data_IF_313405531118
#
_entry.id   IF_313405531118
#
_cell.length_a   1.000
_cell.length_b   1.000
_cell.length_c   1.000
_cell.angle_alpha   90.00
_cell.angle_beta   90.00
_cell.angle_gamma   90.00
#
_symmetry.space_group_name_H-M   'P 1'
#
loop_
_entity.id
_entity.type
_entity.pdbx_description
1 polymer ?
#
# COMPACT_ATOMS: atom_id res chain seq x y z
N UNK A 1 -5.25 1.94 -1.60
CA UNK A 1 -4.50 2.62 -1.79
C UNK A 1 -4.94 3.36 -2.98
N UNK A 2 -5.47 3.19 -4.16
CA UNK A 2 -6.06 3.95 -5.64
C UNK A 2 -6.61 4.95 -5.04
N UNK A 3 -7.05 5.60 -4.14
CA UNK A 3 -8.04 6.69 -3.71
C UNK A 3 -6.93 7.77 -3.24
N UNK A 4 -6.07 7.20 -2.71
CA UNK A 4 -4.39 8.40 -2.03
C UNK A 4 -4.07 8.62 -3.51
N UNK A 5 -3.33 7.90 -4.73
CA UNK A 5 -2.99 8.20 -5.87
C UNK A 5 -3.79 8.88 -6.79
N UNK A 6 -4.87 8.70 -6.79
CA UNK A 6 -6.40 9.75 -7.44
C UNK A 6 -6.09 11.19 -6.75
N UNK A 7 -6.08 11.17 -5.25
CA UNK A 7 -6.26 12.48 -4.98
C UNK A 7 -4.63 13.34 -5.33
N UNK A 8 -3.65 12.77 -5.27
CA UNK A 8 -2.10 13.37 -5.33
C UNK A 8 -2.56 14.00 -6.93
N UNK A 9 -2.62 12.44 -7.91
CA UNK A 9 -2.92 13.37 -9.47
C UNK A 9 -4.15 14.38 -9.56
N UNK A 10 -5.29 13.89 -8.84
CA UNK A 10 -6.24 15.20 -8.72
C UNK A 10 -5.48 16.58 -7.90
N UNK A 11 -4.67 16.57 -7.58
CA UNK A 11 -4.15 17.65 -6.55
C UNK A 11 -3.23 18.08 -7.71
N UNK A 12 -2.18 17.44 -8.41
CA UNK A 12 -1.40 18.02 -9.44
C UNK A 12 -2.19 18.41 -10.53
N UNK A 13 -2.76 17.93 -11.44
CA UNK A 13 -4.18 18.46 -12.22
C UNK A 13 -4.75 19.44 -11.64
N UNK A 14 -4.67 20.29 -11.09
CA UNK A 14 -5.28 21.43 -10.54
C UNK A 14 -4.80 22.51 -10.13
N UNK A 15 -3.50 21.84 -9.28
CA UNK A 15 -2.33 23.27 -9.08
C UNK A 15 -0.59 21.97 -9.17
N UNK A 16 -0.63 22.14 -11.15
CA UNK A 16 0.58 22.04 -11.13
C UNK A 16 1.88 22.90 -10.43
N UNK A 17 1.90 24.07 -10.10
CA UNK A 17 3.23 24.09 -9.48
C UNK A 17 3.58 23.09 -8.13
N UNK A 18 2.19 22.51 -7.47
CA UNK A 18 2.38 22.15 -6.05
C UNK A 18 3.72 20.61 -6.34
N UNK A 19 3.86 20.39 -7.62
CA UNK A 19 4.88 19.12 -7.90
C UNK A 19 6.16 19.68 -7.71
N UNK A 20 6.72 21.04 -7.54
CA UNK A 20 7.86 21.44 -6.38
C UNK A 20 7.70 20.88 -5.18
N UNK A 21 6.57 20.99 -4.20
CA UNK A 21 6.97 20.71 -3.14
C UNK A 21 6.58 18.93 -2.74
N UNK A 22 6.28 18.48 -3.87
CA UNK A 22 6.18 16.66 -3.89
C UNK A 22 7.59 16.31 -4.27
N UNK A 23 8.41 15.08 -3.16
CA UNK A 23 9.32 15.08 -2.95
C UNK A 23 9.24 13.31 -2.90
N UNK A 24 10.64 12.22 -3.25
CA UNK A 24 10.62 10.83 -2.87
C UNK A 24 9.49 9.98 -3.54
N UNK A 25 9.17 10.72 -4.92
CA UNK A 25 8.00 9.60 -5.66
C UNK A 25 8.39 9.96 -6.78
N UNK A 26 8.35 8.62 -7.77
CA UNK A 26 8.41 8.23 -8.91
C UNK A 26 7.25 7.45 -10.07
N UNK A 27 7.36 7.91 -11.10
CA UNK A 27 6.56 7.07 -11.98
C UNK A 27 6.14 5.60 -11.72
N UNK A 28 7.09 5.06 -10.94
CA UNK A 28 6.99 3.39 -10.70
C UNK A 28 6.27 3.27 -9.02
N UNK A 29 6.14 4.71 -8.48
CA UNK A 29 5.82 4.73 -6.87
C UNK A 29 4.55 4.36 -7.34
N UNK A 30 3.58 4.67 -8.42
CA UNK A 30 2.17 4.15 -8.50
C UNK A 30 1.55 2.66 -9.11
N UNK A 31 0.55 2.39 -8.48
CA UNK A 31 -0.05 0.47 -8.47
C UNK A 31 -0.39 0.80 -10.23
N UNK A 32 -0.89 1.56 -10.93
CA UNK A 32 -1.12 1.49 -12.35
C UNK A 32 -0.18 2.13 -13.16
N UNK A 33 0.13 1.43 -14.16
CA UNK A 33 0.64 2.23 -15.22
C UNK A 33 -0.31 3.66 -16.03
N UNK A 34 -1.77 3.48 -15.79
CA UNK A 34 -2.25 4.69 -16.03
C UNK A 34 -1.71 6.00 -15.53
N UNK A 35 -1.70 5.74 -13.62
CA UNK A 35 -1.41 6.75 -13.10
C UNK A 35 0.15 6.71 -12.72
N UNK A 36 1.11 5.81 -13.18
CA UNK A 36 2.02 6.32 -13.45
C UNK A 36 2.57 7.12 -14.60
N UNK A 37 1.98 6.54 -15.72
CA UNK A 37 2.13 7.70 -17.24
C UNK A 37 1.49 9.05 -17.25
N UNK A 38 0.43 9.40 -15.95
CA UNK A 38 -0.39 10.86 -15.84
C UNK A 38 0.84 11.14 -15.01
N UNK A 39 1.51 10.29 -13.60
CA UNK A 39 2.63 11.18 -12.96
C UNK A 39 3.77 11.51 -13.55
N UNK A 40 4.06 11.02 -14.67
CA UNK A 40 5.52 11.08 -15.27
C UNK A 40 5.26 12.32 -16.45
N UNK A 41 4.14 12.51 -16.96
CA UNK A 41 3.48 13.71 -18.12
C UNK A 41 3.50 14.95 -17.51
N UNK A 42 3.10 14.77 -16.24
CA UNK A 42 2.78 15.62 -15.18
C UNK A 42 3.95 16.72 -15.03
N UNK A 43 5.15 15.47 -14.60
CA UNK A 43 6.26 15.86 -14.27
C UNK A 43 7.45 16.19 -15.22
N UNK A 44 7.26 16.26 -16.46
CA UNK A 44 7.76 16.21 -17.80
C UNK A 44 7.88 17.60 -18.28
N UNK A 45 6.49 17.81 -18.32
CA UNK A 45 5.89 19.03 -18.91
C UNK A 45 5.86 20.33 -18.32
N UNK A 46 6.21 21.44 -18.54
CA UNK A 46 6.33 22.81 -17.99
C UNK A 46 5.36 22.72 -17.31
N UNK A 47 5.25 23.36 -16.04
CA UNK A 47 3.97 24.02 -15.50
C UNK A 47 3.44 24.85 -16.36
N UNK A 48 1.77 25.28 -16.61
CA UNK A 48 1.59 26.32 -17.30
C UNK A 48 1.06 27.53 -16.42
N UNK A 49 0.94 28.54 -17.06
CA UNK A 49 0.72 29.81 -15.82
C UNK A 49 -0.19 29.46 -15.29
N UNK A 50 -0.45 30.27 -14.02
CA UNK A 50 -1.61 30.01 -12.88
C UNK A 50 -2.73 30.90 -12.99
N UNK A 51 -2.88 31.50 -14.25
CA UNK A 51 -3.88 32.57 -14.44
C UNK A 51 -4.48 31.79 -15.73
N UNK A 52 -3.81 31.33 -16.86
CA UNK A 52 -4.17 30.71 -18.13
C UNK A 52 -4.80 28.88 -17.68
N UNK A 53 -4.12 28.58 -16.87
CA UNK A 53 -4.43 27.17 -16.24
C UNK A 53 -5.70 27.30 -15.47
N UNK A 54 -6.46 28.00 -15.34
CA UNK A 54 -7.71 28.16 -14.72
C UNK A 54 -8.57 28.46 -15.74
N UNK A 55 -8.62 29.33 -16.93
CA UNK A 55 -9.34 29.64 -17.93
C UNK A 55 -9.29 28.66 -18.81
N UNK A 56 -8.21 27.82 -19.19
CA UNK A 56 -7.91 26.84 -20.47
C UNK A 56 -7.91 25.05 -20.37
N UNK A 57 -7.91 24.27 -20.96
CA UNK A 57 -7.50 23.01 -20.71
C UNK A 57 -6.81 23.00 -21.36
N UNK A 58 -5.67 23.84 -22.16
CA UNK A 58 -4.75 22.94 -23.28
C UNK A 58 -3.65 22.64 -22.37
N UNK A 59 -3.19 22.67 -20.80
CA UNK A 59 -2.43 21.74 -20.58
C UNK A 59 -2.91 20.48 -20.20
N UNK A 60 -3.83 20.58 -19.88
CA UNK A 60 -4.78 19.04 -19.59
C UNK A 60 -4.62 18.36 -20.93
N UNK A 61 -4.88 18.99 -21.94
CA UNK A 61 -4.69 18.56 -23.19
C UNK A 61 -3.67 17.90 -23.91
N UNK A 62 -2.54 18.31 -23.15
CA UNK A 62 -1.46 17.94 -23.22
C UNK A 62 -0.77 17.13 -22.43
N UNK A 63 -1.37 16.85 -21.67
CA UNK A 63 -1.12 15.93 -20.16
C UNK A 63 -1.52 14.75 -20.52
N UNK A 64 -2.87 14.52 -20.94
CA UNK A 64 -3.36 13.47 -21.47
C UNK A 64 -2.74 12.74 -23.25
N UNK A 65 -2.43 13.99 -23.99
CA UNK A 65 -2.11 13.31 -25.13
C UNK A 65 -0.50 12.56 -24.48
N UNK A 66 0.22 13.08 -23.86
CA UNK A 66 1.90 12.38 -23.30
C UNK A 66 1.39 11.12 -22.62
N UNK A 67 0.24 11.58 -21.51
CA UNK A 67 0.26 10.13 -20.96
C UNK A 67 -0.27 8.96 -21.77
N UNK A 68 -1.78 9.27 -22.69
CA UNK A 68 -1.49 8.33 -23.69
C UNK A 68 -0.88 7.42 -24.74
N UNK A 69 0.61 7.97 -24.98
CA UNK A 69 1.37 7.32 -25.35
C UNK A 69 2.29 6.28 -24.13
N UNK A 70 1.88 6.19 -23.04
CA UNK A 70 3.02 5.48 -22.46
C UNK A 70 1.92 4.42 -22.09
N UNK A 71 0.32 4.73 -21.67
CA UNK A 71 -0.59 3.96 -20.77
C UNK A 71 -2.09 4.31 -22.08
N UNK A 72 -2.52 3.06 -22.31
CA UNK A 72 -3.85 3.12 -22.76
C UNK A 72 -5.15 3.42 -22.38
N UNK A 73 -6.01 3.48 -22.65
CA UNK A 73 -7.51 3.87 -21.60
C UNK A 73 -7.56 5.21 -20.99
N UNK A 74 -6.53 6.19 -20.81
CA UNK A 74 -7.10 7.28 -19.89
C UNK A 74 -7.66 8.14 -20.95
N UNK A 75 -8.46 8.78 -20.17
CA UNK A 75 -10.14 9.73 -21.15
C UNK A 75 -10.03 10.82 -20.59
N UNK A 76 -10.65 12.51 -21.10
CA UNK A 76 -10.75 13.40 -20.46
C UNK A 76 -11.51 13.59 -19.16
N UNK A 77 -12.30 12.80 -19.39
CA UNK A 77 -12.87 12.54 -18.31
C UNK A 77 -12.70 12.21 -17.16
N UNK A 78 -11.78 10.60 -17.10
CA UNK A 78 -10.94 10.21 -16.20
C UNK A 78 -10.46 11.45 -15.27
N UNK A 79 -9.60 12.18 -16.15
CA UNK A 79 -8.83 13.40 -15.51
C UNK A 79 -9.60 14.08 -14.85
N UNK A 80 -10.58 14.30 -15.43
CA UNK A 80 -12.02 15.64 -14.53
C UNK A 80 -12.55 14.82 -13.59
N UNK A 81 -12.67 13.39 -13.08
CA UNK A 81 -13.26 12.22 -11.88
C UNK A 81 -11.93 12.41 -10.86
N UNK A 82 -10.48 12.56 -11.37
CA UNK A 82 -9.44 12.52 -10.59
C UNK A 82 -9.50 13.99 -9.41
N UNK A 83 -9.90 14.97 -10.43
CA UNK A 83 -9.87 16.61 -9.80
C UNK A 83 -10.74 16.73 -8.77
N UNK A 84 -11.82 16.19 -9.02
CA UNK A 84 -13.09 15.97 -8.37
C UNK A 84 -13.11 14.90 -6.77
N UNK A 85 -11.61 14.20 -7.33
CA UNK A 85 -11.73 13.14 -5.66
C UNK A 85 -10.63 13.85 -5.37
N UNK A 86 -10.08 14.82 -5.34
CA UNK A 86 -9.17 15.45 -4.76
C UNK A 86 -9.45 16.71 -3.36
N UNK A 87 -9.55 16.08 -2.00
CA UNK A 87 -10.47 17.09 -1.38
C UNK A 87 -9.57 18.20 -0.85
N UNK A 88 -8.26 18.11 -1.07
CA UNK A 88 -7.36 19.59 -0.81
C UNK A 88 -6.32 19.70 -1.37
N UNK A 89 -5.79 20.22 -2.47
CA UNK A 89 -4.75 20.51 -3.01
C UNK A 89 -3.39 20.57 -2.35
N UNK A 90 -3.71 21.32 -1.18
CA UNK A 90 -2.50 21.91 -0.51
C UNK A 90 -2.04 20.28 -0.17
N UNK A 91 -3.36 19.52 0.56
CA UNK A 91 -2.19 18.08 1.09
C UNK A 91 -1.51 17.32 0.30
N UNK A 92 -1.16 17.77 -1.38
CA UNK A 92 -0.05 16.94 -2.44
C UNK A 92 1.08 16.04 -1.53
N UNK A 93 1.55 17.19 -0.69
CA UNK A 93 3.26 16.61 0.18
C UNK A 93 2.66 15.14 0.87
N UNK A 94 1.62 15.43 1.59
CA UNK A 94 0.77 13.91 2.18
C UNK A 94 0.59 13.12 1.19
N UNK A 95 -0.31 13.39 0.57
CA UNK A 95 -0.70 12.15 -0.29
C UNK A 95 0.78 11.80 -1.03
N UNK A 96 1.77 12.22 -1.31
CA UNK A 96 3.12 11.73 -1.78
C UNK A 96 3.60 10.99 -0.74
N UNK A 97 3.30 11.01 0.47
CA UNK A 97 4.28 10.26 1.46
C UNK A 97 3.60 9.04 1.68
N UNK A 98 2.30 9.56 1.57
CA UNK A 98 1.28 8.21 1.65
C UNK A 98 1.42 7.04 0.29
N UNK A 99 1.82 7.71 -1.07
CA UNK A 99 2.06 6.97 -2.60
C UNK A 99 3.71 6.38 -1.52
N UNK A 100 4.72 6.66 -1.40
CA UNK A 100 5.84 6.80 -1.44
C UNK A 100 5.79 5.22 0.09
N UNK A 101 5.09 5.56 0.99
CA UNK A 101 5.16 4.07 1.85
C UNK A 101 4.42 3.38 1.64
N UNK A 102 3.28 3.39 0.40
CA UNK A 102 2.79 1.94 -0.01
C UNK A 102 3.85 1.27 -1.28
N UNK A 103 4.35 2.14 -1.98
CA UNK A 103 5.81 1.80 -2.58
C UNK A 103 6.40 1.14 -2.43
N UNK A 104 7.05 1.38 -1.53
CA UNK A 104 8.35 0.67 -0.15
C UNK A 104 7.51 -0.08 -0.11
N UNK A 105 6.05 -0.53 1.00
CA UNK A 105 5.98 -1.80 0.81
C UNK A 105 5.88 -3.00 -0.12
N UNK A 106 5.15 -2.55 -1.15
CA UNK A 106 5.23 -3.23 -2.40
C UNK A 106 6.53 -3.74 -2.89
N UNK A 107 7.01 -2.61 -2.94
CA UNK A 107 9.11 -2.87 -3.47
C UNK A 107 9.63 -4.28 -2.46
N UNK A 108 9.55 -4.10 -1.12
CA UNK A 108 9.90 -5.09 0.17
C UNK A 108 9.02 -6.66 -0.37
N UNK A 109 7.89 -6.18 -0.32
CA UNK A 109 7.31 -7.60 -0.29
C UNK A 109 7.96 -8.48 -1.98
N UNK A 110 7.58 -7.03 -3.47
CA UNK A 110 8.42 -8.19 -4.43
C UNK A 110 9.48 -8.90 -4.03
N UNK A 111 10.72 -8.62 -3.72
CA UNK A 111 11.97 -8.37 -3.18
C UNK A 111 11.97 -9.90 -2.17
N UNK A 112 10.83 -10.08 -1.37
CA UNK A 112 10.97 -11.09 -0.28
C UNK A 112 10.20 -12.58 -0.99
N UNK A 113 9.14 -12.00 -2.21
CA UNK A 113 8.61 -13.13 -3.08
C UNK A 113 9.78 -13.73 -3.96
N UNK A 114 11.05 -12.72 -4.27
CA UNK A 114 11.88 -12.81 -5.16
C UNK A 114 12.91 -14.17 -4.41
N UNK A 115 12.73 -13.51 -3.08
CA UNK A 115 13.84 -14.52 -2.43
C UNK A 115 13.27 -16.04 -2.38
N UNK A 116 11.90 -16.15 -1.98
CA UNK A 116 11.35 -17.16 -1.70
C UNK A 116 11.34 -18.27 -3.06
N UNK A 117 10.60 -17.52 -3.86
CA UNK A 117 10.95 -17.99 -5.40
C UNK A 117 12.19 -18.82 -5.76
N UNK A 118 13.22 -18.06 -5.27
CA UNK A 118 14.57 -18.62 -5.54
C UNK A 118 15.21 -19.97 -4.39
N UNK A 119 14.71 -19.70 -3.04
CA UNK A 119 14.95 -20.90 -2.35
C UNK A 119 14.22 -22.25 -3.03
N UNK A 120 12.62 -21.81 -3.47
CA UNK A 120 12.13 -22.99 -3.84
C UNK A 120 12.38 -23.40 -5.07
N UNK A 121 12.83 -22.64 -5.84
CA UNK A 121 13.72 -23.33 -7.08
C UNK A 121 14.67 -23.89 -6.94
N UNK A 122 14.90 -25.51 -6.76
CA UNK A 122 15.77 -26.50 -6.86
C UNK A 122 16.46 -26.50 -8.37
N UNK A 123 15.92 -25.73 -9.39
CA UNK A 123 16.80 -26.00 -10.55
C UNK A 123 17.83 -25.48 -11.29
N UNK A 124 18.15 -24.11 -10.10
CA UNK A 124 19.39 -23.56 -10.56
C UNK A 124 20.38 -23.98 -10.44
N UNK A 125 21.43 -23.68 -11.31
CA UNK A 125 22.96 -24.01 -11.03
C UNK A 125 23.41 -22.99 -9.87
N UNK A 126 24.00 -23.40 -9.11
CA UNK A 126 24.53 -22.75 -7.87
C UNK A 126 22.85 -22.55 -6.85
N UNK A 127 22.20 -23.53 -5.78
CA UNK A 127 21.07 -22.74 -5.27
C UNK A 127 21.30 -22.13 -3.99
N UNK A 128 22.28 -22.36 -4.07
CA UNK A 128 22.96 -21.22 -2.73
C UNK A 128 23.36 -19.77 -2.55
N UNK A 129 24.39 -19.96 -3.73
CA UNK A 129 24.64 -18.44 -4.11
C UNK A 129 23.97 -17.77 -4.34
N UNK A 130 22.71 -18.26 -5.73
CA UNK A 130 21.65 -17.16 -5.77
C UNK A 130 20.27 -16.58 -4.51
N UNK A 131 20.44 -17.38 -4.09
CA UNK A 131 19.43 -17.31 -2.89
C UNK A 131 20.59 -16.27 -1.94
N UNK A 132 21.82 -16.76 -1.52
CA UNK A 132 22.74 -15.21 -1.13
C UNK A 132 22.08 -13.96 -1.56
N UNK A 133 22.82 -13.85 -3.28
CA UNK A 133 22.48 -13.00 -3.81
C UNK A 133 21.26 -12.52 -3.83
N UNK A 134 19.78 -12.63 -3.68
CA UNK A 134 18.55 -12.46 -3.51
C UNK A 134 18.05 -11.75 -2.04
N UNK A 135 19.02 -12.56 -0.85
CA UNK A 135 19.30 -11.93 0.05
C UNK A 135 19.54 -11.11 0.01
N UNK A 136 21.02 -10.61 -0.14
CA UNK A 136 21.47 -9.09 -0.33
C UNK A 136 21.12 -7.76 -1.16
N UNK A 137 20.18 -8.17 -2.23
CA UNK A 137 18.81 -7.41 -2.74
C UNK A 137 18.33 -7.20 -2.02
N UNK A 138 17.79 -8.07 -1.50
CA UNK A 138 16.38 -7.89 -0.24
C UNK A 138 16.89 -6.40 1.05
N UNK A 139 18.76 -7.21 1.27
CA UNK A 139 19.18 -6.32 2.11
C UNK A 139 19.42 -4.79 1.92
N UNK A 140 19.42 -4.71 0.71
CA UNK A 140 19.81 -3.36 -0.14
C UNK A 140 18.76 -2.93 -0.19
N UNK A 141 17.33 -3.41 -0.01
CA UNK A 141 16.06 -2.59 -0.72
C UNK A 141 15.40 -2.38 0.94
N UNK A 142 15.79 -3.21 1.89
CA UNK A 142 15.38 -2.83 3.42
C UNK A 142 16.04 -1.29 3.98
N UNK A 143 17.59 -0.99 3.68
CA UNK A 143 18.21 -0.65 3.63
C UNK A 143 17.70 1.17 3.13
N UNK A 144 17.37 0.84 1.81
CA UNK A 144 16.94 1.96 0.90
C UNK A 144 15.55 2.44 0.94
N UNK A 145 14.67 1.81 2.49
CA UNK A 145 13.48 2.21 2.81
C UNK A 145 13.67 2.60 4.29
N UNK A 146 14.76 1.97 4.79
CA UNK A 146 15.01 2.52 5.88
C UNK A 146 15.83 3.77 5.83
N UNK A 147 16.37 4.09 4.62
CA UNK A 147 17.05 6.03 4.92
C UNK A 147 15.86 6.67 4.32
N UNK A 148 14.51 6.37 3.71
CA UNK A 148 13.58 6.99 3.32
C UNK A 148 12.71 7.80 4.37
N UNK A 149 12.78 6.01 5.04
CA UNK A 149 11.71 6.28 6.34
C UNK A 149 12.18 6.40 7.54
N UNK A 150 13.32 6.95 8.09
CA UNK A 150 13.67 7.04 9.37
C UNK A 150 13.18 7.31 10.25
N UNK A 151 13.24 6.38 11.47
CA UNK A 151 12.71 5.91 12.50
C UNK A 151 12.27 7.52 13.21
N UNK A 152 11.09 8.17 13.42
CA UNK A 152 10.91 8.96 14.45
C UNK A 152 11.26 8.63 15.79
N UNK A 153 11.97 9.55 15.90
CA UNK A 153 12.74 9.88 17.55
C UNK A 153 11.72 10.23 18.13
N UNK A 154 10.84 9.65 19.58
CA UNK A 154 10.29 10.06 19.96
C UNK A 154 8.60 9.67 20.06
N UNK A 155 7.93 9.20 19.18
CA UNK A 155 6.58 8.98 18.76
C UNK A 155 6.27 6.88 19.84
N UNK A 156 7.02 6.43 20.29
CA UNK A 156 6.68 5.33 21.33
C UNK A 156 7.54 5.37 22.40
N UNK A 157 6.81 5.33 23.74
CA UNK A 157 7.88 4.27 24.61
C UNK A 157 8.73 2.96 24.15
N UNK A 158 9.44 3.32 23.53
CA UNK A 158 9.67 1.88 23.32
C UNK A 158 10.51 1.44 24.72
N UNK A 159 9.62 0.00 25.43
CA UNK A 159 10.03 -0.88 26.06
C UNK A 159 11.30 -0.56 26.13
N UNK A 160 12.46 -0.70 26.92
CA UNK A 160 13.43 -0.23 26.95
C UNK A 160 13.76 -2.03 26.24
N UNK A 161 15.08 -2.04 26.06
CA UNK A 161 15.49 -3.79 25.35
C UNK A 161 16.15 -4.38 27.08
N UNK A 162 15.74 -5.41 27.48
CA UNK A 162 15.88 -6.16 28.37
C UNK A 162 17.87 -6.45 28.49
N UNK A 163 17.81 -5.38 29.70
CA UNK A 163 19.47 -5.88 30.20
C UNK A 163 20.07 -7.26 29.76
N UNK A 164 21.33 -7.38 29.27
CA UNK A 164 21.65 -8.68 28.83
C UNK A 164 21.50 -9.86 30.07
N UNK A 165 21.06 -11.12 30.07
CA UNK A 165 21.07 -11.67 31.01
C UNK A 165 22.37 -11.76 31.78
N UNK A 166 22.60 -11.37 32.93
CA UNK A 166 23.88 -12.36 33.50
C UNK A 166 23.75 -13.40 33.28
N UNK A 167 24.63 -13.85 32.86
CA UNK A 167 24.11 -15.54 32.99
C UNK A 167 25.16 -16.22 34.25
N UNK A 168 24.17 -16.08 35.37
CA UNK A 168 24.85 -16.93 36.51
C UNK A 168 24.93 -18.39 36.75
N UNK A 169 26.30 -18.69 36.50
CA UNK A 169 26.59 -20.19 36.57
C UNK A 169 25.75 -20.65 37.50
N UNK A 170 25.06 -21.83 37.15
CA UNK A 170 24.38 -22.25 38.09
C UNK A 170 24.65 -23.67 38.45
N UNK A 171 25.47 -23.53 39.13
CA UNK A 171 26.07 -24.80 40.06
C UNK A 171 25.05 -25.10 40.90
N UNK A 172 24.76 -26.54 40.12
CA UNK A 172 24.42 -27.68 40.99
C UNK A 172 23.40 -27.94 42.75
N UNK A 173 22.54 -27.66 42.80
CA UNK A 173 21.81 -28.12 43.84
C UNK A 173 20.80 -28.55 43.82
N UNK A 174 20.47 -29.82 43.65
CA UNK A 174 19.99 -31.30 43.59
C UNK A 174 18.98 -30.65 45.09
N UNK A 175 17.66 -31.13 44.77
CA UNK A 175 16.84 -31.21 45.76
C UNK A 175 15.30 -31.68 45.54
N UNK A 176 15.13 -32.87 45.49
CA UNK A 176 14.36 -34.00 45.41
C UNK A 176 13.09 -33.53 46.33
N UNK A 177 11.96 -33.77 46.04
CA UNK A 177 10.23 -33.73 46.49
C UNK A 177 9.97 -33.92 45.17
N UNK A 178 8.93 -35.39 45.68
CA UNK A 178 7.43 -36.30 44.59
C UNK A 178 6.66 -35.49 44.82
N UNK A 179 5.38 -35.78 43.84
CA UNK A 179 4.67 -37.13 43.68
C UNK A 179 3.60 -35.96 42.87
N UNK A 180 2.84 -36.96 41.84
CA UNK A 180 1.39 -37.32 41.77
C UNK A 180 0.41 -35.70 41.29
N UNK A 181 0.46 -35.56 40.16
CA UNK A 181 -1.12 -35.90 39.25
C UNK A 181 -0.91 -35.96 37.61
N UNK A 182 -0.76 -36.93 37.14
CA UNK A 182 -1.24 -36.68 35.76
C UNK A 182 -2.89 -36.32 35.44
N UNK A 183 -2.74 -35.97 34.60
CA UNK A 183 -4.59 -35.42 34.01
C UNK A 183 -4.52 -36.20 33.03
N UNK A 184 -6.17 -36.95 32.58
CA UNK A 184 -6.39 -37.95 31.72
C UNK A 184 -7.14 -37.00 30.68
N UNK A 185 -7.23 -37.08 29.26
CA UNK A 185 -7.30 -36.50 28.02
C UNK A 185 -9.05 -36.75 27.89
N UNK A 186 -9.48 -35.50 27.38
CA UNK A 186 -11.27 -35.52 27.19
C UNK A 186 -11.42 -36.49 25.92
N UNK A 187 -12.82 -36.98 26.06
CA UNK A 187 -13.16 -38.31 25.06
C UNK A 187 -13.87 -36.93 23.34
N UNK A 188 -13.78 -38.05 22.74
CA UNK A 188 -14.04 -37.54 21.64
C UNK A 188 -15.03 -37.67 20.91
N UNK A 189 -15.98 -36.87 19.98
CA UNK A 189 -16.76 -36.52 19.70
C UNK A 189 -17.71 -37.72 18.61
N UNK A 190 -19.40 -37.54 18.58
CA UNK A 190 -20.33 -38.50 17.92
C UNK A 190 -20.45 -38.39 16.64
N UNK A 191 -20.15 -38.94 15.42
CA UNK A 191 -20.66 -39.24 14.11
C UNK A 191 -22.12 -39.20 13.97
N UNK A 192 -22.42 -37.92 13.52
CA UNK A 192 -23.86 -38.48 12.54
C UNK A 192 -23.69 -38.13 11.60
N UNK A 193 -24.17 -38.87 10.74
CA UNK A 193 -24.66 -39.10 9.33
C UNK A 193 -26.01 -38.79 8.73
N UNK A 194 -26.03 -38.64 7.63
CA UNK A 194 -27.32 -38.97 6.62
C UNK A 194 -28.90 -38.03 6.57
N UNK A 195 -29.42 -37.86 5.29
CA UNK A 195 -30.68 -37.74 5.18
C UNK A 195 -30.96 -35.83 4.89
N UNK A 196 -31.26 -35.08 3.25
CA UNK A 196 -31.38 -35.92 2.52
C UNK A 196 -33.01 -35.17 2.10
N UNK A 197 -32.80 -34.30 0.79
CA UNK A 197 -34.01 -34.47 -0.21
C UNK A 197 -34.40 -33.18 -0.27
N UNK A 198 -35.30 -32.74 -1.23
CA UNK A 198 -34.83 -31.38 -2.17
C UNK A 198 -35.96 -31.10 -2.24
N UNK A 199 -36.13 -29.45 -3.16
CA UNK A 199 -37.19 -28.21 -4.08
C UNK A 199 -37.44 -27.42 -3.20
N UNK A 200 -37.20 -26.17 -4.07
CA UNK A 200 -37.98 -25.17 -4.80
C UNK A 200 -37.71 -24.32 -4.97
N UNK A 201 -37.78 -24.04 -6.34
CA UNK A 201 -38.17 -22.52 -7.02
C UNK A 201 -38.33 -21.26 -6.20
N UNK A 202 -38.00 -20.05 -6.37
CA UNK A 202 -38.78 -19.11 -5.78
C UNK A 202 -37.51 -17.89 -6.41
N UNK A 203 -38.73 -16.90 -7.52
CA UNK A 203 -38.48 -16.03 -8.17
C UNK A 203 -38.33 -14.49 -7.18
N UNK A 204 -37.31 -13.56 -7.29
CA UNK A 204 -37.23 -12.27 -6.87
C UNK A 204 -36.58 -11.04 -7.31
N UNK A 205 -36.84 -10.54 -7.77
CA UNK A 205 -36.77 -9.32 -8.63
C UNK A 205 -36.00 -7.83 -7.98
N UNK A 206 -35.05 -7.03 -8.24
CA UNK A 206 -33.68 -6.83 -7.66
C UNK A 206 -33.61 -5.50 -6.73
N UNK A 207 -32.36 -5.97 -5.80
CA UNK A 207 -32.19 -4.75 -5.19
C UNK A 207 -31.82 -3.62 -5.32
N UNK A 208 -32.25 -2.77 -4.75
CA UNK A 208 -32.25 -1.24 -4.40
C UNK A 208 -31.32 -0.82 -3.71
N UNK A 209 -30.05 -0.69 -4.46
CA UNK A 209 -28.52 0.24 -3.56
C UNK A 209 -28.78 1.12 -3.19
N UNK A 210 -29.07 1.13 -2.01
CA UNK A 210 -29.28 2.44 -1.54
C UNK A 210 -27.81 3.42 -1.24
N UNK A 211 -27.81 3.91 -1.70
CA UNK A 211 -26.63 5.18 -1.72
C UNK A 211 -26.01 5.52 -0.28
N UNK A 212 -24.57 5.75 0.25
CA UNK A 212 -23.87 5.71 1.57
C UNK A 212 -24.29 6.93 2.00
N UNK A 213 -24.55 7.25 3.32
CA UNK A 213 -25.12 8.52 4.24
C UNK A 213 -23.93 9.59 4.07
N UNK A 214 -22.97 9.66 3.37
CA UNK A 214 -22.22 10.50 3.59
C UNK A 214 -22.26 12.09 3.14
N UNK A 215 -23.39 11.86 2.06
CA UNK A 215 -23.74 12.67 0.91
C UNK A 215 -25.27 13.80 1.39
N UNK A 216 -24.60 13.63 2.25
CA UNK A 216 -25.97 14.75 3.09
C UNK A 216 -25.67 15.73 4.37
N UNK A 217 -24.84 15.93 3.94
CA UNK A 217 -24.19 17.65 4.75
C UNK A 217 -22.86 18.00 4.05
N UNK A 218 -23.14 19.48 3.54
CA UNK A 218 -23.10 20.65 3.37
C UNK A 218 -23.49 21.42 2.92
N UNK A 219 -24.69 21.87 2.68
CA UNK A 219 -25.22 23.17 2.57
C UNK A 219 -24.88 23.70 4.02
N UNK A 220 -24.89 25.42 3.84
CA UNK A 220 -24.61 26.46 4.35
C UNK A 220 -23.65 27.06 4.81
N UNK A 221 -23.44 28.17 5.13
CA UNK A 221 -22.30 29.08 5.26
C UNK A 221 -21.34 28.99 4.76
N UNK A 222 -21.43 30.53 3.35
CA UNK A 222 -21.14 32.04 3.31
C UNK A 222 -19.97 32.39 4.45
N UNK A 223 -19.89 33.29 3.35
CA UNK A 223 -18.50 34.62 3.88
C UNK A 223 -17.25 34.00 3.55
#
# INVERSE_FOLDING_TARGET
MFHVEQALLGALLLDPHRLSNVSGIAADSFTTAAHAALYAAISTLPPPDPAEHVKNTKWLDQVLATSRQRARGLTPSYLHTLVQVCPWPRHAPAYARMVEAGHARRRLQTAAERLIQTVDDASHPHPVEKVLAEADALTTVVGDIASRFPPRAGVLPRTAAPPPAITTDHAEARSRRSSCCSRPPPPAPPTSSRGGGPGRSGTGSPLRRSAPRWARRQLSTAW
#
